data_IF_965735028609
#
_entry.id   IF_965735028609
#
_cell.length_a   1.000
_cell.length_b   1.000
_cell.length_c   1.000
_cell.angle_alpha   90.00
_cell.angle_beta   90.00
_cell.angle_gamma   90.00
#
_symmetry.space_group_name_H-M   'P 1'
#
loop_
_entity.id
_entity.type
_entity.pdbx_description
1 polymer ?
#
# COMPACT_ATOMS: atom_id res chain seq x y z
N UNK A 1 10.72 33.46 -0.65
CA UNK A 1 11.31 31.75 -0.07
C UNK A 1 11.56 32.22 1.54
N UNK A 2 12.77 33.58 1.61
CA UNK A 2 13.13 33.98 2.91
C UNK A 2 11.60 33.76 4.35
N UNK A 3 10.56 34.32 3.86
CA UNK A 3 9.12 34.25 4.76
C UNK A 3 8.72 32.76 5.01
N UNK A 4 8.49 32.23 3.89
CA UNK A 4 8.09 30.60 3.93
C UNK A 4 8.53 29.68 4.91
N UNK A 5 9.97 30.31 4.96
CA UNK A 5 10.91 29.28 5.48
C UNK A 5 11.28 29.91 6.69
N UNK A 6 10.79 31.08 7.08
CA UNK A 6 10.45 31.14 8.59
C UNK A 6 9.35 31.01 9.51
N UNK A 7 8.33 31.07 8.44
CA UNK A 7 7.00 30.31 9.15
C UNK A 7 6.88 29.15 9.37
N UNK A 8 7.32 28.55 8.37
CA UNK A 8 8.20 26.74 8.85
C UNK A 8 8.54 26.52 9.36
N UNK A 9 9.83 27.02 10.55
CA UNK A 9 10.65 26.79 11.24
C UNK A 9 9.66 27.17 12.54
N UNK A 10 9.15 28.03 12.32
CA UNK A 10 7.76 28.57 13.68
C UNK A 10 6.95 27.38 13.23
N UNK A 11 5.96 27.10 12.53
CA UNK A 11 5.38 25.70 12.58
C UNK A 11 5.56 24.84 13.80
N UNK A 12 6.97 24.08 12.98
CA UNK A 12 7.62 23.23 13.35
C UNK A 12 7.93 23.27 15.01
N UNK A 13 8.39 24.24 15.06
CA UNK A 13 8.70 24.78 16.56
C UNK A 13 7.07 24.46 17.39
N UNK A 14 6.05 24.92 17.24
CA UNK A 14 4.86 25.00 17.49
C UNK A 14 4.77 23.65 17.92
N UNK A 15 5.10 22.89 17.05
CA UNK A 15 4.40 21.44 16.79
C UNK A 15 5.46 20.67 17.76
N UNK A 16 6.98 21.13 18.16
CA UNK A 16 7.42 20.22 19.23
C UNK A 16 6.57 20.58 20.24
N UNK A 17 6.29 21.94 20.86
CA UNK A 17 5.38 21.96 21.89
C UNK A 17 4.43 21.30 22.10
N UNK A 18 3.49 21.34 21.41
CA UNK A 18 2.46 20.61 20.79
C UNK A 18 2.76 18.84 21.32
N UNK A 19 3.76 18.10 21.09
CA UNK A 19 4.31 17.01 21.11
C UNK A 19 4.66 17.22 22.56
N UNK A 20 5.54 17.84 23.29
CA UNK A 20 6.22 17.79 24.61
C UNK A 20 5.15 18.17 25.76
N UNK A 21 3.76 18.52 24.88
CA UNK A 21 2.54 18.63 26.03
C UNK A 21 1.54 17.88 25.97
N UNK A 22 1.85 16.81 25.16
CA UNK A 22 0.61 15.83 24.30
C UNK A 22 -0.63 16.25 24.09
N UNK A 23 -0.08 17.60 22.99
CA UNK A 23 -1.33 18.14 22.65
C UNK A 23 -1.81 19.65 23.47
N UNK A 24 -1.91 19.22 24.12
CA UNK A 24 -2.26 20.24 25.33
C UNK A 24 -1.94 22.10 25.13
N UNK A 25 -0.66 22.14 25.02
CA UNK A 25 0.15 23.46 24.70
C UNK A 25 0.02 23.99 22.61
N UNK A 26 0.16 25.20 22.27
CA UNK A 26 0.71 24.98 20.77
C UNK A 26 -0.29 24.32 19.70
N UNK A 27 0.38 24.51 18.43
CA UNK A 27 -0.36 23.62 17.32
C UNK A 27 0.08 22.48 16.87
N UNK A 28 -0.93 21.55 16.52
CA UNK A 28 0.00 20.06 15.75
C UNK A 28 0.57 21.16 14.29
N UNK A 29 1.46 20.24 13.94
CA UNK A 29 1.93 20.55 12.31
C UNK A 29 1.00 20.17 11.55
N UNK A 30 0.47 21.14 10.61
CA UNK A 30 -0.45 20.75 9.54
C UNK A 30 0.03 21.85 8.08
N UNK A 31 -0.19 20.66 7.52
CA UNK A 31 0.41 21.10 5.80
C UNK A 31 -0.70 20.66 4.96
N UNK A 32 -1.82 20.10 5.35
CA UNK A 32 -3.19 19.53 4.65
C UNK A 32 -2.96 20.79 3.41
N UNK A 33 -3.01 19.85 2.03
CA UNK A 33 -3.45 20.58 0.88
C UNK A 33 -1.86 21.33 0.26
N UNK A 34 -0.91 21.50 1.27
CA UNK A 34 -0.22 22.55 0.59
C UNK A 34 1.06 22.15 0.01
N UNK A 35 1.46 23.13 -1.25
CA UNK A 35 2.44 22.92 -1.58
C UNK A 35 3.88 23.19 -1.23
N UNK A 36 4.39 21.84 -0.72
CA UNK A 36 5.75 21.71 -0.47
C UNK A 36 7.03 21.10 -0.85
N UNK A 37 6.50 21.24 -2.54
CA UNK A 37 7.60 20.79 -3.34
C UNK A 37 9.42 20.95 -3.17
N UNK A 38 10.10 19.94 -3.21
CA UNK A 38 11.34 19.71 -2.72
C UNK A 38 12.06 20.54 -1.42
N UNK A 39 11.23 20.38 -0.56
CA UNK A 39 11.10 21.06 0.74
C UNK A 39 12.36 20.11 1.41
N UNK A 40 13.06 20.57 2.83
CA UNK A 40 13.90 19.99 2.78
C UNK A 40 13.31 20.20 4.33
N UNK A 41 12.84 18.70 5.10
CA UNK A 41 12.03 18.39 6.13
C UNK A 41 12.99 16.93 6.94
N UNK A 42 14.17 17.23 6.41
CA UNK A 42 15.03 15.62 6.61
C UNK A 42 15.46 16.03 8.24
N UNK A 43 15.31 15.07 9.42
CA UNK A 43 15.37 14.99 10.70
C UNK A 43 14.30 15.71 11.32
N UNK A 44 13.26 16.01 10.83
CA UNK A 44 12.20 16.99 11.78
C UNK A 44 11.82 15.37 12.62
N UNK A 45 10.68 16.19 13.48
CA UNK A 45 10.03 15.17 14.51
C UNK A 45 8.38 16.08 13.97
N UNK A 46 8.17 15.37 12.75
CA UNK A 46 6.65 15.46 12.09
C UNK A 46 5.58 14.11 12.81
N UNK A 47 5.82 13.85 14.25
CA UNK A 47 5.27 12.56 14.42
C UNK A 47 4.08 13.06 14.71
N UNK A 48 2.63 12.41 13.95
CA UNK A 48 1.26 13.26 14.58
C UNK A 48 0.60 13.94 13.71
N UNK A 49 2.36 14.51 12.82
CA UNK A 49 1.65 16.05 11.82
C UNK A 49 0.16 15.33 10.99
N UNK A 50 -0.14 16.60 10.25
CA UNK A 50 -1.15 16.48 9.33
C UNK A 50 -0.79 16.89 7.92
N UNK A 51 0.01 16.31 7.06
CA UNK A 51 0.39 16.15 5.70
C UNK A 51 -0.90 15.71 4.66
N UNK A 52 -2.45 15.54 4.91
CA UNK A 52 -3.09 15.11 4.02
C UNK A 52 -3.31 15.50 2.85
N UNK A 53 -3.01 14.99 1.70
CA UNK A 53 -3.00 15.93 0.25
C UNK A 53 -2.00 17.28 -0.13
N UNK A 54 -1.17 17.08 1.10
CA UNK A 54 0.11 18.09 0.38
C UNK A 54 1.01 17.41 -0.84
N UNK A 55 1.38 18.41 -1.42
CA UNK A 55 2.29 18.08 -2.23
C UNK A 55 3.72 18.30 -1.94
N UNK A 56 3.95 17.06 -1.69
CA UNK A 56 5.87 16.61 -1.24
C UNK A 56 6.45 16.12 -2.17
N UNK A 57 6.21 16.11 -3.52
CA UNK A 57 6.66 15.90 -4.75
C UNK A 57 8.12 16.36 -4.53
N UNK A 58 9.51 15.81 -4.84
CA UNK A 58 10.57 15.63 -4.42
C UNK A 58 11.51 16.01 -2.82
N UNK A 59 10.21 15.82 -2.43
CA UNK A 59 10.52 16.48 -0.57
C UNK A 59 11.78 15.33 -0.11
N UNK A 60 12.59 15.93 0.79
CA UNK A 60 13.92 15.48 1.36
C UNK A 60 13.11 15.28 2.99
N UNK A 61 12.71 14.51 3.31
CA UNK A 61 12.23 13.42 4.47
C UNK A 61 12.83 12.49 4.91
N UNK A 62 14.48 12.43 4.67
CA UNK A 62 15.20 11.66 5.00
C UNK A 62 15.30 11.56 7.05
N UNK A 63 15.36 10.40 7.37
CA UNK A 63 15.52 10.59 8.98
C UNK A 63 14.40 11.11 9.73
N UNK A 64 13.28 11.40 9.05
CA UNK A 64 12.33 12.34 9.48
C UNK A 64 10.92 11.48 10.45
N UNK A 65 10.86 11.94 11.59
CA UNK A 65 9.69 11.10 12.41
C UNK A 65 8.44 11.63 12.43
N UNK A 66 8.18 10.36 11.06
CA UNK A 66 6.45 11.02 11.03
C UNK A 66 5.66 9.65 11.42
N UNK A 67 6.06 9.18 12.53
CA UNK A 67 4.95 7.95 13.49
C UNK A 67 4.19 8.83 12.85
N UNK A 68 2.52 7.72 13.39
CA UNK A 68 1.31 8.14 13.54
C UNK A 68 0.84 9.13 12.42
N UNK A 69 1.38 9.93 11.31
CA UNK A 69 1.24 10.72 11.03
C UNK A 69 0.02 10.84 9.65
N UNK A 70 -0.68 11.68 9.32
CA UNK A 70 -2.07 11.50 8.43
C UNK A 70 -0.70 11.73 6.85
N UNK A 71 -1.18 11.33 5.86
CA UNK A 71 -0.71 11.61 4.57
C UNK A 71 -1.75 10.80 3.34
N UNK A 72 -2.84 11.00 3.72
CA UNK A 72 -4.01 10.46 3.04
C UNK A 72 -4.17 11.32 1.77
N UNK A 73 -4.07 10.46 0.29
CA UNK A 73 -3.76 11.47 -1.09
C UNK A 73 -2.67 12.07 -0.61
N UNK A 74 -1.52 11.97 -0.16
CA UNK A 74 -0.41 13.14 -0.32
C UNK A 74 0.70 12.65 -1.58
N UNK A 75 0.75 14.06 -2.75
CA UNK A 75 1.74 13.52 -3.21
C UNK A 75 2.90 13.45 -3.07
N UNK A 76 3.70 12.18 -3.35
CA UNK A 76 5.31 11.73 -2.72
C UNK A 76 6.39 11.84 -3.70
N UNK A 77 5.61 11.80 -4.83
CA UNK A 77 6.28 11.34 -6.23
C UNK A 77 7.97 11.76 -6.18
N UNK A 78 8.92 10.78 -6.10
CA UNK A 78 10.37 11.03 -6.00
C UNK A 78 10.72 11.89 -4.78
N UNK A 79 9.95 11.43 -3.48
CA UNK A 79 10.50 12.17 -2.21
C UNK A 79 11.40 11.14 -1.55
N UNK A 80 11.84 11.48 -0.82
CA UNK A 80 13.44 10.87 -0.43
C UNK A 80 12.81 10.66 1.49
N UNK A 81 12.46 9.03 1.95
CA UNK A 81 12.18 9.04 3.10
C UNK A 81 13.65 7.74 3.37
N UNK A 82 14.50 8.30 2.72
CA UNK A 82 15.46 7.25 3.76
C UNK A 82 15.91 7.23 5.11
N UNK A 83 15.37 5.82 5.86
CA UNK A 83 15.74 5.85 7.45
C UNK A 83 14.43 6.79 7.94
N UNK A 84 13.40 7.15 7.38
CA UNK A 84 12.38 7.67 7.33
C UNK A 84 11.41 6.67 8.84
N UNK A 85 10.92 7.29 9.93
CA UNK A 85 9.84 6.24 10.72
C UNK A 85 9.06 6.62 10.26
N UNK A 86 7.72 5.82 9.39
CA UNK A 86 6.24 6.28 9.10
C UNK A 86 5.77 4.59 9.89
N UNK A 87 6.24 4.67 11.28
CA UNK A 87 5.24 3.46 12.01
C UNK A 87 3.86 3.96 12.47
N UNK A 88 3.03 3.22 11.98
CA UNK A 88 1.64 3.09 12.33
C UNK A 88 1.16 4.72 11.43
N UNK A 89 1.32 5.07 10.26
CA UNK A 89 0.84 6.06 9.22
C UNK A 89 0.18 5.78 8.57
N UNK A 90 -0.64 6.91 8.11
CA UNK A 90 -1.92 6.52 7.40
C UNK A 90 -1.10 7.41 6.11
N UNK A 91 -1.24 6.17 5.20
CA UNK A 91 -0.57 6.61 3.65
C UNK A 91 -1.67 6.42 2.74
N UNK A 92 -2.58 5.84 2.99
CA UNK A 92 -3.70 5.52 2.10
C UNK A 92 -4.07 6.39 0.96
N UNK A 93 -3.59 5.83 -0.09
CA UNK A 93 -4.15 6.51 -1.49
C UNK A 93 -2.94 7.50 -1.80
N UNK A 94 -1.89 7.69 -1.04
CA UNK A 94 -0.43 8.63 -1.61
C UNK A 94 -0.12 8.31 -2.76
N UNK A 95 0.46 9.09 -3.48
CA UNK A 95 1.56 8.88 -4.57
C UNK A 95 3.00 9.02 -4.57
N UNK A 96 2.92 7.66 -4.24
CA UNK A 96 4.80 7.14 -3.98
C UNK A 96 5.88 6.87 -5.05
N UNK A 97 5.04 6.95 -6.69
CA UNK A 97 5.83 7.15 -7.55
C UNK A 97 7.50 6.96 -7.66
N UNK A 98 8.44 6.29 -8.02
CA UNK A 98 9.83 6.50 -7.85
C UNK A 98 10.70 7.19 -6.46
N UNK A 99 9.46 7.07 -5.27
CA UNK A 99 10.06 7.53 -4.25
C UNK A 99 11.46 6.59 -3.42
N UNK A 100 11.62 7.23 -2.73
CA UNK A 100 12.88 6.35 -2.26
C UNK A 100 12.46 6.62 -0.56
N UNK A 101 12.41 4.89 -0.17
CA UNK A 101 12.10 4.52 1.34
C UNK A 101 13.02 3.15 1.79
N UNK A 102 14.45 3.70 1.71
CA UNK A 102 15.24 2.53 1.84
C UNK A 102 15.51 2.40 3.16
N UNK A 103 15.23 1.31 4.48
CA UNK A 103 15.43 1.48 5.30
C UNK A 103 14.85 2.01 6.35
N UNK A 104 13.24 2.50 5.66
CA UNK A 104 12.24 3.21 6.39
C UNK A 104 11.47 2.17 6.66
N UNK A 105 10.87 2.92 8.81
CA UNK A 105 10.46 1.81 9.25
C UNK A 105 8.66 1.86 9.01
N UNK A 106 8.07 1.67 8.22
CA UNK A 106 6.69 1.74 7.85
C UNK A 106 5.62 0.11 8.89
N UNK A 107 6.31 0.01 10.01
CA UNK A 107 5.50 -1.11 10.75
C UNK A 107 4.20 -0.37 11.14
N UNK A 108 2.79 -1.39 10.85
CA UNK A 108 1.84 -1.12 10.73
C UNK A 108 1.05 0.18 10.18
N UNK A 109 1.61 0.56 9.30
CA UNK A 109 1.64 1.98 8.17
C UNK A 109 0.11 0.99 7.15
N UNK A 110 -0.98 2.02 7.11
CA UNK A 110 -1.45 2.07 6.41
C UNK A 110 -1.63 2.64 4.92
N UNK A 111 -1.31 1.59 4.29
CA UNK A 111 -0.73 1.54 2.72
C UNK A 111 -1.80 1.46 1.49
N UNK A 112 -2.64 1.44 1.86
CA UNK A 112 -4.37 0.53 0.68
C UNK A 112 -4.32 1.91 -0.23
N UNK A 113 -4.29 1.18 -1.12
CA UNK A 113 -4.31 2.03 -2.22
C UNK A 113 -3.04 2.98 -2.91
N UNK A 114 -2.14 2.40 -2.14
CA UNK A 114 -0.88 3.69 -2.65
C UNK A 114 -0.53 3.19 -4.08
N UNK A 115 0.55 3.96 -4.02
CA UNK A 115 1.05 3.65 -5.15
C UNK A 115 2.69 3.50 -5.68
N UNK A 116 3.47 2.64 -5.95
CA UNK A 116 4.71 2.49 -5.67
C UNK A 116 5.51 2.03 -6.96
N UNK A 117 5.27 2.46 -8.06
CA UNK A 117 5.52 2.11 -9.20
C UNK A 117 7.34 2.75 -9.41
N UNK A 118 7.88 1.77 -9.22
CA UNK A 118 9.84 2.42 -9.45
C UNK A 118 9.89 2.85 -7.89
N UNK A 119 9.40 2.68 -6.85
CA UNK A 119 9.12 2.92 -5.51
C UNK A 119 10.85 2.13 -5.00
N UNK A 120 11.73 2.47 -4.11
CA UNK A 120 13.06 1.75 -3.79
C UNK A 120 12.62 1.55 -1.77
N UNK A 121 11.72 0.33 -1.77
CA UNK A 121 12.33 -0.48 -0.43
C UNK A 121 12.93 -1.10 0.03
N UNK A 122 13.79 -1.13 -0.17
CA UNK A 122 14.96 -2.07 -0.20
C UNK A 122 15.20 -1.94 1.12
N UNK A 123 15.33 -2.75 2.20
CA UNK A 123 15.72 -3.07 3.62
C UNK A 123 14.31 -2.17 4.38
N UNK A 124 13.11 -2.02 3.63
CA UNK A 124 12.13 -1.44 4.98
C UNK A 124 11.64 -2.47 5.55
N UNK A 125 11.28 -1.89 6.91
CA UNK A 125 9.96 -2.86 7.58
C UNK A 125 8.67 -2.59 7.21
N UNK A 126 8.30 -2.94 6.58
CA UNK A 126 6.60 -3.13 6.22
C UNK A 126 5.78 -4.46 7.19
N UNK A 127 6.67 -4.59 8.09
CA UNK A 127 5.57 -5.44 9.60
C UNK A 127 4.81 -5.30 9.54
N UNK A 128 3.22 -5.91 9.06
CA UNK A 128 2.03 -5.74 9.30
C UNK A 128 1.49 -4.43 9.04
N UNK A 129 2.47 -4.04 7.91
CA UNK A 129 1.54 -3.54 7.18
C UNK A 129 0.61 -3.83 5.83
N UNK A 130 -0.73 -2.59 6.06
CA UNK A 130 -1.65 -2.96 5.45
C UNK A 130 -1.79 -1.48 3.76
N UNK A 131 -1.42 -3.29 2.65
CA UNK A 131 -1.18 -2.81 1.90
C UNK A 131 -2.27 -3.46 0.48
N UNK A 132 -3.44 -3.93 0.92
CA UNK A 132 -4.41 -4.53 0.95
C UNK A 132 -5.24 -3.57 -0.22
N UNK A 133 -5.24 -4.52 -1.51
CA UNK A 133 -6.93 -3.57 -2.69
C UNK A 133 -8.16 -4.14 -1.34
N UNK A 134 -9.10 -3.00 -1.37
CA UNK A 134 -9.79 -3.55 -0.12
C UNK A 134 -9.49 -2.32 0.95
N UNK A 135 -10.35 -1.43 1.62
CA UNK A 135 -10.33 -0.42 2.77
C UNK A 135 -10.52 -1.40 4.10
N UNK A 136 -9.89 -1.18 5.32
CA UNK A 136 -9.88 -2.34 5.84
C UNK A 136 -11.66 -1.91 6.63
N UNK A 137 -12.36 -3.24 7.32
CA UNK A 137 -13.57 -3.09 7.12
C UNK A 137 -14.32 -2.34 8.31
N UNK A 138 -13.21 -1.60 9.13
CA UNK A 138 -13.62 -0.45 9.82
C UNK A 138 -14.07 1.28 8.54
N UNK A 139 -13.76 0.73 7.12
CA UNK A 139 -14.36 1.62 6.26
C UNK A 139 -14.83 1.09 5.15
N UNK A 140 -15.63 -0.04 5.47
CA UNK A 140 -16.87 -0.57 4.95
C UNK A 140 -18.20 0.43 4.24
N UNK A 141 -17.89 1.74 3.83
CA UNK A 141 -18.96 3.01 3.86
C UNK A 141 -18.83 2.68 2.33
N UNK A 142 -20.05 2.04 1.52
CA UNK A 142 -20.43 1.89 -0.04
C UNK A 142 -20.02 2.81 -0.65
N UNK A 143 -19.91 4.55 0.04
CA UNK A 143 -19.44 5.75 -1.21
C UNK A 143 -17.94 5.76 -0.69
N UNK A 144 -16.95 5.42 0.27
CA UNK A 144 -15.76 5.30 -0.02
C UNK A 144 -15.38 4.13 -1.54
N UNK A 145 -15.66 2.93 -1.35
CA UNK A 145 -15.69 2.31 -2.73
C UNK A 145 -15.44 2.43 -4.20
N UNK A 146 -16.72 3.75 -3.86
CA UNK A 146 -17.00 4.15 -5.41
C UNK A 146 -15.66 5.78 -5.46
N UNK A 147 -15.57 6.35 -4.31
CA UNK A 147 -14.56 7.18 -4.87
C UNK A 147 -13.11 6.52 -5.36
N UNK A 148 -12.71 5.79 -4.32
CA UNK A 148 -11.48 4.99 -4.83
C UNK A 148 -11.85 3.85 -6.11
N UNK A 149 -12.67 3.55 -6.92
CA UNK A 149 -13.32 2.92 -7.90
C UNK A 149 -14.01 3.35 -8.96
N UNK A 150 -13.85 5.19 -9.16
CA UNK A 150 -14.16 5.53 -9.84
C UNK A 150 -12.85 6.17 -10.76
N UNK A 151 -11.61 5.71 -9.62
CA UNK A 151 -10.24 6.59 -10.43
C UNK A 151 -10.67 4.89 -11.22
N UNK A 152 -9.93 5.46 -12.63
CA UNK A 152 -9.92 4.26 -13.14
C UNK A 152 -8.42 3.21 -13.05
N UNK A 153 -8.49 2.06 -12.00
CA UNK A 153 -7.96 1.35 -11.73
C UNK A 153 -6.39 1.30 -12.31
N UNK A 154 -5.94 2.18 -10.89
CA UNK A 154 -4.51 2.10 -10.33
C UNK A 154 -4.76 0.91 -8.93
N UNK A 155 -4.68 -0.28 -9.38
CA UNK A 155 -4.39 -0.98 -8.64
C UNK A 155 -3.41 -0.76 -7.72
N UNK A 156 -3.13 -1.21 -6.47
CA UNK A 156 -2.31 -0.87 -5.54
C UNK A 156 -0.82 -1.75 -6.58
N UNK A 157 -0.10 -0.83 -6.78
CA UNK A 157 0.53 -1.46 -8.20
C UNK A 157 1.92 -1.04 -7.71
N UNK A 158 2.56 -1.95 -6.80
CA UNK A 158 3.88 -2.39 -6.72
C UNK A 158 4.64 -3.01 -7.85
N UNK A 159 4.28 -2.81 -8.92
CA UNK A 159 4.58 -2.96 -10.01
C UNK A 159 6.70 -2.52 -10.55
N UNK A 160 6.86 -3.50 -10.36
CA UNK A 160 8.63 -2.60 -10.64
C UNK A 160 8.99 -2.25 -9.46
N UNK A 161 8.47 -2.43 -8.38
CA UNK A 161 9.05 -1.64 -7.30
C UNK A 161 10.35 -2.80 -6.18
N UNK A 162 11.10 -2.30 -6.16
CA UNK A 162 12.57 -3.04 -5.21
C UNK A 162 12.00 -2.68 -3.96
N UNK A 163 12.04 -4.24 -3.34
CA UNK A 163 11.62 -4.66 -2.01
C UNK A 163 12.53 -5.65 -1.56
N UNK A 164 14.11 -5.59 -1.97
CA UNK A 164 14.79 -6.85 -1.89
C UNK A 164 15.04 -6.26 -0.13
N UNK A 165 15.40 -7.46 0.53
CA UNK A 165 15.56 -7.86 1.73
C UNK A 165 14.57 -6.89 2.60
N UNK A 166 13.20 -6.63 1.77
CA UNK A 166 12.16 -5.77 2.93
C UNK A 166 11.53 -6.77 4.11
N UNK A 167 11.07 -6.32 5.26
CA UNK A 167 10.36 -7.34 6.23
C UNK A 167 8.99 -7.10 5.61
N UNK A 168 8.51 -8.23 4.69
CA UNK A 168 6.59 -7.69 4.55
C UNK A 168 6.04 -8.95 5.46
N UNK A 169 7.02 -9.36 6.63
CA UNK A 169 6.02 -10.79 7.84
C UNK A 169 4.95 -10.13 8.12
N UNK A 170 3.75 -10.54 8.46
CA UNK A 170 2.31 -10.45 8.71
C UNK A 170 1.83 -9.69 8.05
N UNK A 171 2.39 -8.78 6.78
CA UNK A 171 1.76 -7.48 5.69
C UNK A 171 0.64 -8.00 5.60
N UNK A 172 -0.51 -7.24 5.11
CA UNK A 172 -1.54 -7.63 4.07
C UNK A 172 -1.16 -7.09 2.70
N UNK A 173 -1.20 -8.17 1.95
CA UNK A 173 -1.27 -8.04 0.32
C UNK A 173 -2.33 -8.53 -0.32
N UNK A 174 -3.00 -8.62 0.00
CA UNK A 174 -4.60 -9.24 -0.65
C UNK A 174 -4.99 -8.92 -1.77
N UNK A 175 -5.13 -9.71 -2.61
CA UNK A 175 -5.63 -8.72 -4.03
C UNK A 175 -4.44 -7.88 -5.01
N UNK A 176 -3.39 -7.37 -4.27
CA UNK A 176 -2.16 -6.18 -4.29
C UNK A 176 -1.87 -6.72 -5.97
N UNK A 177 -0.92 -5.85 -6.46
CA UNK A 177 -0.65 -5.73 -7.70
C UNK A 177 1.12 -6.02 -7.70
N UNK A 178 1.80 -7.39 -7.17
CA UNK A 178 3.41 -7.32 -7.06
C UNK A 178 3.82 -8.11 -8.74
N UNK A 179 3.02 -7.45 -9.91
CA UNK A 179 3.84 -7.97 -11.29
C UNK A 179 5.42 -7.20 -11.32
N UNK A 180 6.20 -8.09 -11.63
CA UNK A 180 7.42 -7.64 -11.80
C UNK A 180 8.32 -6.74 -10.70
N UNK A 181 7.50 -7.16 -9.58
CA UNK A 181 8.48 -6.68 -8.13
C UNK A 181 9.64 -7.42 -7.88
N UNK A 182 10.49 -6.84 -7.54
CA UNK A 182 11.96 -7.59 -6.93
C UNK A 182 11.82 -7.90 -5.40
N UNK A 183 11.62 -8.88 -4.62
CA UNK A 183 11.45 -9.41 -3.56
C UNK A 183 12.70 -10.72 -3.45
N UNK A 184 13.37 -10.42 -3.90
CA UNK A 184 14.60 -11.36 -3.74
C UNK A 184 15.13 -11.13 -2.12
N UNK A 185 15.36 -12.39 -1.34
CA UNK A 185 15.49 -12.79 0.09
C UNK A 185 14.38 -11.72 0.81
N UNK A 186 13.31 -11.14 0.48
CA UNK A 186 12.39 -10.74 1.52
C UNK A 186 11.71 -11.57 2.28
N UNK A 187 11.53 -11.29 3.70
CA UNK A 187 11.28 -11.58 4.61
C UNK A 187 9.17 -11.19 4.30
N UNK A 188 8.68 -12.62 4.04
CA UNK A 188 7.10 -12.79 3.34
C UNK A 188 6.66 -13.30 4.62
N UNK A 189 6.98 -14.15 5.70
CA UNK A 189 6.46 -14.96 6.46
C UNK A 189 5.00 -14.28 7.33
N UNK A 190 4.11 -15.41 7.47
CA UNK A 190 3.13 -15.24 8.03
C UNK A 190 2.17 -13.90 7.09
N UNK A 191 2.45 -13.75 5.67
CA UNK A 191 1.86 -12.60 5.08
C UNK A 191 0.78 -13.20 4.41
N UNK A 192 -0.38 -12.29 4.01
CA UNK A 192 -1.80 -12.23 3.15
C UNK A 192 -1.34 -11.79 2.08
N UNK A 193 -0.89 -12.94 1.46
CA UNK A 193 -1.46 -12.28 -0.39
C UNK A 193 -2.19 -12.98 -1.17
N UNK A 194 -3.43 -13.52 -0.45
CA UNK A 194 -4.47 -14.21 -1.23
C UNK A 194 -4.81 -13.30 -2.44
N UNK A 195 -5.02 -13.87 -3.44
CA UNK A 195 -5.62 -13.58 -4.73
C UNK A 195 -4.23 -12.28 -5.49
N UNK A 196 -3.41 -12.34 -4.76
CA UNK A 196 -2.33 -10.84 -5.10
C UNK A 196 -2.02 -11.12 -6.65
N UNK A 197 -1.70 -10.53 -7.21
CA UNK A 197 -1.07 -10.89 -8.92
C UNK A 197 0.37 -10.55 -8.48
N UNK A 198 1.70 -11.81 -8.87
CA UNK A 198 3.21 -11.86 -9.10
C UNK A 198 3.54 -12.14 -10.03
N UNK A 199 2.87 -11.75 -11.64
CA UNK A 199 3.41 -12.25 -12.92
C UNK A 199 5.00 -11.25 -13.18
N UNK A 200 5.64 -12.81 -12.98
CA UNK A 200 7.20 -12.65 -13.25
C UNK A 200 7.86 -11.99 -11.80
N UNK A 201 7.23 -11.96 -10.88
CA UNK A 201 8.26 -11.54 -9.76
C UNK A 201 9.16 -12.45 -9.21
N UNK A 202 10.11 -11.56 -8.93
CA UNK A 202 11.75 -12.25 -7.87
C UNK A 202 11.05 -12.37 -6.71
N UNK A 203 11.07 -13.98 -6.28
CA UNK A 203 10.89 -14.29 -4.99
C UNK A 203 12.10 -15.29 -4.73
N UNK A 204 13.13 -15.17 -5.42
CA UNK A 204 14.79 -15.83 -4.94
C UNK A 204 14.68 -15.43 -3.63
N UNK A 205 15.23 -16.33 -2.98
CA UNK A 205 15.74 -16.59 -1.00
C UNK A 205 14.61 -16.36 -0.75
N UNK A 206 13.46 -15.67 -0.76
CA UNK A 206 12.63 -15.01 -0.31
C UNK A 206 11.86 -16.02 1.13
N UNK A 207 11.37 -15.79 2.06
CA UNK A 207 11.18 -16.58 3.10
C UNK A 207 9.56 -16.09 3.21
N UNK A 208 8.61 -17.21 3.02
CA UNK A 208 7.22 -17.35 2.78
C UNK A 208 6.57 -18.08 3.79
N UNK A 209 7.39 -18.50 4.63
CA UNK A 209 6.42 -19.75 5.95
C UNK A 209 5.34 -19.06 6.34
N UNK A 210 4.36 -19.76 6.60
CA UNK A 210 2.76 -19.64 6.87
C UNK A 210 2.31 -18.56 6.11
N UNK A 211 2.83 -18.00 4.69
CA UNK A 211 2.27 -17.18 4.07
C UNK A 211 0.76 -17.88 3.36
N UNK A 212 -0.05 -17.21 3.21
CA UNK A 212 -1.45 -17.31 2.32
C UNK A 212 -1.53 -16.90 1.17
N UNK A 213 -1.29 -17.19 0.50
CA UNK A 213 -1.08 -17.36 -1.54
C UNK A 213 -2.53 -17.91 -2.28
N UNK A 214 -3.64 -18.03 -1.16
CA UNK A 214 -4.86 -18.60 -1.95
C UNK A 214 -5.22 -17.91 -2.98
N UNK A 215 -5.29 -18.33 -3.85
CA UNK A 215 -6.15 -17.46 -5.70
C UNK A 215 -5.48 -16.67 -6.00
N UNK A 216 -3.59 -16.72 -5.22
CA UNK A 216 -2.37 -16.05 -5.87
C UNK A 216 -2.07 -16.04 -7.51
N UNK A 217 -1.99 -15.50 -8.24
CA UNK A 217 -1.22 -15.32 -9.48
C UNK A 217 0.38 -15.44 -9.78
N UNK A 218 1.31 -16.88 -9.67
CA UNK A 218 2.51 -16.74 -9.43
C UNK A 218 2.26 -17.24 -11.16
N UNK A 219 2.37 -16.65 -12.33
CA UNK A 219 2.38 -17.23 -13.50
C UNK A 219 3.81 -16.36 -13.45
N UNK A 220 5.34 -17.24 -14.24
CA UNK A 220 6.74 -16.87 -13.82
C UNK A 220 7.20 -16.26 -12.93
N UNK A 221 6.78 -16.28 -11.94
CA UNK A 221 7.40 -16.06 -10.87
C UNK A 221 8.83 -17.19 -10.57
N UNK A 222 10.28 -16.71 -10.24
CA UNK A 222 11.28 -16.73 -9.61
C UNK A 222 11.22 -17.00 -8.31
N UNK A 223 11.56 -18.53 -7.94
CA UNK A 223 11.17 -18.78 -6.36
C UNK A 223 12.14 -19.58 -6.28
N UNK A 224 13.68 -19.48 -6.40
CA UNK A 224 14.83 -20.17 -6.13
C UNK A 224 15.12 -20.10 -5.24
N UNK A 225 15.33 -21.29 -4.10
CA UNK A 225 16.10 -21.16 -2.79
C UNK A 225 14.90 -20.66 -1.97
N UNK A 226 13.37 -19.95 -2.20
CA UNK A 226 12.46 -19.86 -1.44
C UNK A 226 11.93 -20.59 -0.35
N UNK A 227 11.54 -20.35 0.86
CA UNK A 227 10.87 -20.86 1.41
C UNK A 227 9.34 -21.21 1.44
N UNK A 228 8.15 -22.11 1.03
CA UNK A 228 7.01 -22.29 1.22
C UNK A 228 6.54 -22.94 1.97
N UNK A 229 7.27 -23.47 3.46
CA UNK A 229 7.15 -24.02 4.23
C UNK A 229 5.57 -23.28 4.98
N UNK A 230 4.89 -24.64 4.87
CA UNK A 230 3.35 -24.39 5.91
C UNK A 230 2.85 -23.08 5.06
N UNK A 231 3.12 -22.55 3.67
CA UNK A 231 1.90 -21.66 3.05
C UNK A 231 0.55 -22.35 2.55
N UNK A 232 -0.06 -21.55 2.39
CA UNK A 232 -1.37 -21.72 1.83
C UNK A 232 -1.23 -21.52 0.22
N UNK A 233 -0.97 -22.55 -0.66
CA UNK A 233 -1.00 -22.48 -2.01
C UNK A 233 -2.52 -22.69 -2.51
N UNK A 234 -3.56 -22.94 -2.00
CA UNK A 234 -5.00 -23.06 -2.49
C UNK A 234 -5.47 -22.38 -3.84
N UNK A 235 -5.82 -23.36 -4.71
CA UNK A 235 -6.32 -22.30 -5.85
C UNK A 235 -5.41 -21.23 -6.47
N UNK A 236 -3.91 -21.10 -6.43
CA UNK A 236 -2.97 -20.92 -7.00
C UNK A 236 -2.77 -21.21 -8.30
N UNK A 237 -2.73 -19.96 -9.32
CA UNK A 237 -2.07 -20.35 -10.47
C UNK A 237 -0.30 -20.22 -10.32
N UNK A 238 -0.04 -21.51 -11.33
CA UNK A 238 1.59 -21.52 -11.27
C UNK A 238 2.16 -21.96 -12.10
N UNK A 239 1.50 -21.22 -13.42
CA UNK A 239 2.32 -21.66 -14.80
C UNK A 239 3.28 -21.31 -14.87
N UNK A 240 4.34 -21.87 -15.88
CA UNK A 240 5.92 -21.12 -15.63
C UNK A 240 6.58 -20.78 -14.63
N UNK A 241 6.13 -21.50 -12.91
CA UNK A 241 6.98 -21.21 -12.28
C UNK A 241 8.31 -21.48 -11.88
N UNK A 242 9.78 -21.31 -11.85
CA UNK A 242 11.04 -20.78 -11.92
C UNK A 242 11.30 -21.45 -10.23
N UNK A 243 11.88 -22.86 -10.24
CA UNK A 243 12.12 -22.91 -8.68
C UNK A 243 13.20 -23.97 -8.69
N UNK A 244 13.95 -24.44 -7.77
CA UNK A 244 15.11 -25.44 -7.77
C UNK A 244 15.33 -26.54 -6.59
N UNK A 245 15.69 -27.53 -6.58
CA UNK A 245 16.08 -28.39 -5.56
C UNK A 245 16.38 -27.20 -4.12
N UNK A 246 16.37 -26.48 -3.86
CA UNK A 246 16.37 -25.90 -2.41
C UNK A 246 15.30 -24.94 -2.18
N UNK A 247 14.51 -24.94 -3.11
CA UNK A 247 13.00 -24.88 -2.81
C UNK A 247 12.17 -26.09 -1.97
N UNK A 248 11.59 -24.97 -0.55
CA UNK A 248 11.13 -25.84 0.20
C UNK A 248 9.68 -25.90 0.30
N UNK A 249 9.05 -26.84 0.42
CA UNK A 249 7.70 -26.52 0.66
C UNK A 249 6.97 -28.01 1.60
N UNK A 250 7.55 -28.21 2.45
CA UNK A 250 6.89 -28.62 4.09
C UNK A 250 6.00 -28.51 4.19
N UNK A 251 5.06 -29.31 4.95
CA UNK A 251 4.06 -29.27 5.44
C UNK A 251 3.04 -27.46 4.55
N UNK A 252 2.88 -27.54 3.24
CA UNK A 252 2.39 -26.76 2.07
C UNK A 252 0.60 -27.32 2.46
N UNK A 253 -0.02 -26.29 2.33
CA UNK A 253 -1.56 -26.52 2.11
C UNK A 253 -2.15 -26.51 0.83
N UNK A 254 -2.39 -27.01 0.18
CA UNK A 254 -2.57 -26.93 -1.11
C UNK A 254 -4.13 -27.87 -1.82
N UNK A 255 -5.18 -27.79 -1.62
CA UNK A 255 -6.65 -27.85 -1.93
C UNK A 255 -6.29 -28.03 -4.08
N UNK A 256 -5.90 -27.54 -4.24
CA UNK A 256 -5.87 -27.16 -5.67
C UNK A 256 -5.01 -26.11 -6.61
N UNK A 257 -4.76 -26.07 -7.73
CA UNK A 257 -4.09 -25.03 -8.22
C UNK A 257 -4.34 -25.02 -10.06
N UNK A 258 -4.43 -23.97 -10.66
CA UNK A 258 -4.16 -23.57 -11.55
C UNK A 258 -2.93 -23.86 -12.82
N UNK A 259 -2.59 -24.73 -13.83
CA UNK A 259 -1.57 -24.56 -14.84
C UNK A 259 -1.37 -23.92 -15.94
N UNK A 260 -2.65 -23.24 -15.80
CA UNK A 260 -2.76 -22.81 -17.57
C UNK A 260 -3.31 -20.49 -17.19
N UNK A 261 -2.80 -19.94 -16.96
CA UNK A 261 -3.17 -18.85 -17.12
C UNK A 261 -3.70 -18.13 -18.77
N UNK A 262 -4.59 -17.44 -18.92
CA UNK A 262 -5.11 -16.92 -19.99
C UNK A 262 -4.89 -15.33 -19.86
N UNK A 263 -4.47 -14.73 -20.55
CA UNK A 263 -4.17 -13.58 -20.42
C UNK A 263 -5.40 -12.79 -21.58
N UNK A 264 -6.17 -11.96 -21.21
CA UNK A 264 -6.79 -11.43 -22.63
C UNK A 264 -6.65 -9.93 -22.35
N UNK A 265 -5.92 -9.45 -23.18
CA UNK A 265 -5.82 -7.29 -23.34
C UNK A 265 -6.34 -7.03 -23.59
N UNK A 266 -7.46 -6.38 -22.17
CA UNK A 266 -8.21 -5.11 -22.63
C UNK A 266 -7.09 -3.85 -21.93
N UNK A 267 -7.46 -2.81 -22.90
CA UNK A 267 -6.83 -1.45 -22.84
C UNK A 267 -6.98 -1.07 -21.49
N UNK A 268 -7.57 -1.13 -20.19
CA UNK A 268 -7.21 -0.53 -19.26
C UNK A 268 -7.24 -1.95 -18.39
N UNK A 269 -7.25 -3.16 -18.76
CA UNK A 269 -7.09 -4.15 -17.53
C UNK A 269 -6.89 -5.25 -18.17
N UNK A 270 -5.81 -6.18 -17.79
CA UNK A 270 -5.59 -7.90 -18.06
C UNK A 270 -7.01 -8.41 -17.37
N UNK A 271 -7.57 -9.15 -18.17
CA UNK A 271 -8.69 -10.41 -17.18
C UNK A 271 -7.82 -11.19 -17.32
N UNK A 272 -7.56 -11.87 -16.32
CA UNK A 272 -7.04 -12.98 -16.17
C UNK A 272 -7.96 -13.97 -15.81
N UNK A 273 -8.20 -14.94 -16.67
CA UNK A 273 -8.66 -16.21 -16.12
C UNK A 273 -7.56 -17.79 -16.55
N UNK A 274 -7.81 -18.34 -15.26
CA UNK A 274 -7.07 -19.41 -15.27
C UNK A 274 -8.02 -20.86 -15.55
N UNK A 275 -6.94 -21.97 -16.49
CA UNK A 275 -7.26 -23.10 -16.54
C UNK A 275 -6.66 -24.08 -16.28
N UNK A 276 -6.88 -25.37 -16.66
CA UNK A 276 -5.87 -26.49 -16.24
C UNK A 276 -5.97 -27.06 -14.33
N UNK A 277 -6.69 -26.73 -14.21
CA UNK A 277 -7.47 -26.77 -12.50
C UNK A 277 -6.80 -28.47 -12.22
N UNK A 278 -6.41 -28.35 -10.71
CA UNK A 278 -5.26 -29.87 -10.40
C UNK A 278 -6.14 -29.67 -8.94
N UNK A 279 -6.59 -30.77 -8.31
CA UNK A 279 -7.03 -32.15 -9.33
C UNK A 279 -8.10 -31.60 -10.54
N UNK A 280 -8.23 -32.20 -11.69
CA UNK A 280 -9.50 -31.85 -12.55
C UNK A 280 -10.98 -31.80 -11.64
N UNK A 281 -11.07 -32.72 -11.44
CA UNK A 281 -12.44 -32.57 -10.85
C UNK A 281 -12.34 -31.54 -9.07
N UNK A 282 -13.38 -30.51 -9.54
CA UNK A 282 -13.46 -29.48 -9.01
C UNK A 282 -13.94 -29.59 -6.97
N UNK A 283 -14.67 -30.94 -7.07
CA UNK A 283 -15.50 -31.55 -6.13
C UNK A 283 -14.12 -32.69 -4.83
N UNK A 284 -13.21 -32.41 -5.75
CA UNK A 284 -11.55 -33.00 -5.18
C UNK A 284 -10.82 -32.35 -4.74
N UNK A 285 -9.56 -32.57 -3.51
CA UNK A 285 -8.83 -31.81 -3.14
C UNK A 285 -7.46 -32.60 -3.64
N UNK A 286 -6.50 -32.14 -3.52
CA UNK A 286 -4.79 -32.75 -3.51
C UNK A 286 -4.81 -33.38 -1.99
N UNK A 287 -4.40 -35.03 -2.41
CA UNK A 287 -3.74 -35.84 -1.05
C UNK A 287 -2.74 -35.09 -0.58
N UNK A 288 -2.29 -35.57 0.63
CA UNK A 288 -1.32 -35.52 1.50
C UNK A 288 -0.07 -35.58 0.64
N UNK A 289 0.81 -34.34 0.28
CA UNK A 289 2.28 -34.49 -0.49
C UNK A 289 1.83 -34.74 -2.03
N UNK A 290 0.40 -34.52 -2.82
CA UNK A 290 0.48 -35.01 -4.33
C UNK A 290 0.87 -33.51 -4.95
N UNK A 291 0.32 -32.36 -4.25
CA UNK A 291 1.19 -31.37 -4.76
C UNK A 291 2.70 -31.21 -4.58
N UNK A 292 3.01 -31.62 -4.08
CA UNK A 292 4.80 -31.73 -3.84
C UNK A 292 5.49 -32.46 -4.74
N UNK A 293 4.92 -33.94 -4.64
CA UNK A 293 5.08 -34.51 -6.02
C UNK A 293 5.10 -34.32 -7.52
N UNK A 294 3.50 -33.13 -7.63
CA UNK A 294 3.78 -32.68 -9.21
C UNK A 294 4.51 -31.68 -9.41
N UNK A 295 4.93 -30.60 -8.06
CA UNK A 295 6.22 -29.84 -8.50
C UNK A 295 7.43 -30.35 -8.49
N UNK A 296 7.67 -31.06 -7.99
CA UNK A 296 8.88 -32.30 -7.85
C UNK A 296 8.99 -33.08 -9.06
N UNK A 297 7.64 -33.52 -9.93
CA UNK A 297 8.31 -34.11 -11.05
C UNK A 297 8.67 -33.32 -11.94
N UNK A 298 8.37 -31.65 -12.29
CA UNK A 298 8.32 -30.68 -13.15
C UNK A 298 10.38 -30.58 -13.00
N UNK A 299 10.79 -30.76 -11.50
CA UNK A 299 11.89 -30.57 -11.02
C UNK A 299 13.10 -31.15 -11.39
N UNK A 300 12.64 -32.59 -12.42
CA UNK A 300 13.58 -33.42 -13.15
C UNK A 300 13.70 -32.80 -14.51
N UNK A 301 12.77 -32.46 -15.44
CA UNK A 301 12.58 -31.78 -16.49
C UNK A 301 13.31 -30.30 -16.46
N UNK A 302 12.77 -29.56 -15.35
CA UNK A 302 13.49 -28.09 -15.71
C UNK A 302 15.66 -28.29 -15.30
N UNK A 303 15.86 -29.46 -14.76
CA UNK A 303 17.14 -29.90 -14.52
C UNK A 303 18.49 -30.11 -15.57
N UNK A 304 17.54 -30.45 -17.04
CA UNK A 304 18.13 -30.62 -18.37
C UNK A 304 17.54 -29.76 -19.07
N UNK A 305 16.75 -29.07 -18.87
CA UNK A 305 16.54 -27.53 -19.69
C UNK A 305 17.63 -26.65 -19.16
N UNK A 306 18.15 -26.53 -18.07
CA UNK A 306 18.87 -25.75 -17.57
C UNK A 306 20.28 -25.47 -18.02
N UNK A 307 20.67 -26.80 -18.52
CA UNK A 307 21.84 -26.97 -18.85
C UNK A 307 21.93 -26.56 -20.72
N UNK A 308 20.51 -26.29 -21.02
CA UNK A 308 20.69 -26.21 -22.38
C UNK A 308 19.80 -24.39 -23.11
N UNK A 309 19.93 -24.00 -21.89
CA UNK A 309 19.11 -22.50 -22.41
C UNK A 309 19.61 -21.26 -21.95
N UNK A 310 21.28 -20.82 -22.18
CA UNK A 310 21.42 -19.28 -22.11
C UNK A 310 21.32 -18.90 -23.06
N UNK A 311 20.29 -17.46 -23.28
CA UNK A 311 19.83 -16.65 -24.34
C UNK A 311 18.24 -17.33 -25.12
N UNK A 312 17.39 -16.33 -24.44
CA UNK A 312 16.39 -16.43 -25.68
C UNK A 312 15.16 -15.45 -25.12
N UNK A 313 14.74 -14.26 -25.30
CA UNK A 313 13.23 -13.75 -25.51
C UNK A 313 13.03 -12.29 -23.91
N UNK A 314 13.66 -12.55 -22.58
CA UNK A 314 12.98 -11.38 -22.05
C UNK A 314 13.58 -9.47 -22.94
N UNK A 315 13.48 -9.28 -23.85
CA UNK A 315 13.70 -7.88 -24.35
C UNK A 315 12.49 -7.54 -25.16
N UNK A 316 11.51 -8.04 -25.25
CA UNK A 316 10.77 -7.75 -26.54
C UNK A 316 9.72 -7.70 -25.89
N UNK A 317 8.80 -8.17 -24.65
CA UNK A 317 7.29 -7.31 -23.99
C UNK A 317 7.74 -6.14 -23.21
N UNK A 318 9.18 -5.84 -22.52
CA UNK A 318 8.98 -4.92 -21.32
C UNK A 318 9.24 -3.39 -22.13
N UNK A 319 9.23 -3.54 -23.50
CA UNK A 319 9.92 -1.83 -24.14
C UNK A 319 8.58 -1.66 -24.65
N UNK A 320 7.41 -2.52 -25.55
CA UNK A 320 6.17 -2.48 -25.96
C UNK A 320 5.55 -1.46 -24.75
N UNK A 321 5.37 -2.58 -23.46
CA UNK A 321 4.29 -1.84 -22.53
C UNK A 321 4.95 -0.74 -21.81
N UNK A 322 6.17 -0.06 -21.91
CA UNK A 322 5.97 0.67 -20.74
C UNK A 322 5.76 2.00 -21.72
N UNK A 323 5.83 1.84 -22.70
CA UNK A 323 5.68 3.34 -23.93
C UNK A 323 4.30 3.51 -23.88
N UNK A 324 3.44 2.85 -23.80
CA UNK A 324 1.90 2.98 -23.56
C UNK A 324 1.14 3.63 -22.24
N UNK A 325 1.82 3.72 -20.80
CA UNK A 325 1.37 3.85 -19.64
C UNK A 325 2.32 5.03 -19.48
N UNK A 326 2.90 5.59 -20.01
CA UNK A 326 3.74 6.95 -19.67
C UNK A 326 2.62 8.12 -19.73
N UNK A 327 1.52 7.86 -20.78
CA UNK A 327 0.47 8.79 -21.21
C UNK A 327 -0.62 8.65 -19.96
N UNK A 328 -0.97 8.52 -18.81
CA UNK A 328 -1.75 8.20 -18.36
C UNK A 328 -1.62 9.48 -16.47
N UNK A 329 -0.65 9.29 -16.72
CA UNK A 329 0.04 10.39 -15.63
C UNK A 329 -0.55 11.83 -14.96
N UNK A 330 -0.67 12.36 -16.59
CA UNK A 330 -1.22 13.69 -16.29
C UNK A 330 -2.40 13.66 -15.57
N UNK A 331 -3.56 13.16 -15.51
CA UNK A 331 -4.82 13.05 -15.49
C UNK A 331 -5.33 13.43 -13.63
N UNK A 332 -4.43 12.85 -12.98
CA UNK A 332 -4.47 12.43 -11.65
C UNK A 332 -4.19 13.54 -10.78
N UNK A 333 -3.54 14.90 -10.90
CA UNK A 333 -3.59 15.87 -9.88
C UNK A 333 -4.34 16.79 -10.12
N UNK A 334 -5.69 16.60 -10.86
CA UNK A 334 -6.49 17.64 -10.62
C UNK A 334 -8.44 17.03 -9.93
N UNK A 335 -8.80 16.16 -9.46
CA UNK A 335 -9.72 15.26 -9.42
C UNK A 335 -9.59 15.92 -7.78
N UNK A 336 -9.50 15.63 -7.13
CA UNK A 336 -9.21 15.93 -5.36
C UNK A 336 -10.31 17.48 -5.35
N UNK A 337 -9.76 18.03 -6.06
CA UNK A 337 -10.83 19.79 -6.36
C UNK A 337 -11.98 19.89 -6.66
N UNK A 338 -12.35 18.22 -7.37
CA UNK A 338 -13.58 18.16 -8.17
C UNK A 338 -14.66 17.06 -7.52
N UNK A 339 -13.58 16.79 -6.26
CA UNK A 339 -14.53 15.37 -5.47
C UNK A 339 -15.92 15.67 -4.69
N UNK A 340 -17.34 14.93 -5.17
CA UNK A 340 -18.14 15.42 -4.41
C UNK A 340 -18.65 16.10 -3.04
N UNK A 341 -19.21 16.55 -2.36
CA UNK A 341 -19.64 16.29 -1.18
C UNK A 341 -19.77 15.94 -0.05
N UNK A 342 -20.61 14.71 -0.49
CA UNK A 342 -20.25 13.34 -0.02
C UNK A 342 -19.46 12.61 -0.03
N UNK A 343 -18.38 12.81 -0.60
CA UNK A 343 -17.13 11.68 -0.56
C UNK A 343 -15.82 12.79 -0.24
N UNK A 344 -16.22 14.22 0.29
CA UNK A 344 -15.79 15.31 1.53
C UNK A 344 -16.19 14.70 2.48
N UNK A 345 -17.55 14.94 2.90
CA UNK A 345 -17.59 14.45 4.42
C UNK A 345 -17.58 13.33 4.69
N UNK A 346 -17.21 12.16 4.01
CA UNK A 346 -16.75 10.45 3.89
C UNK A 346 -15.52 10.58 4.68
N UNK A 347 -14.24 11.55 3.63
CA UNK A 347 -12.94 11.30 3.72
C UNK A 347 -12.54 12.77 4.91
N UNK A 348 -13.30 13.26 5.54
CA UNK A 348 -13.63 14.04 6.80
C UNK A 348 -13.83 13.56 8.18
N UNK A 349 -14.80 12.09 7.83
CA UNK A 349 -14.98 11.23 8.97
C UNK A 349 -13.96 10.49 9.05
N UNK A 350 -13.27 9.77 8.12
CA UNK A 350 -12.19 9.35 8.24
C UNK A 350 -11.02 9.40 9.21
N UNK A 351 -10.72 10.63 8.55
CA UNK A 351 -9.41 11.53 9.31
C UNK A 351 -9.85 11.90 10.56
N UNK A 352 -11.23 12.35 10.78
CA UNK A 352 -11.75 12.26 12.09
C UNK A 352 -11.40 10.95 13.05
N UNK A 353 -11.74 9.96 12.60
CA UNK A 353 -11.85 8.61 13.39
C UNK A 353 -10.41 7.87 13.21
N UNK A 354 -9.56 8.40 12.55
CA UNK A 354 -8.07 7.85 12.68
C UNK A 354 -7.73 9.04 13.64
N UNK A 355 -7.47 10.22 13.29
CA UNK A 355 -7.29 11.17 14.55
C UNK A 355 -7.68 11.15 15.88
N UNK A 356 -8.63 10.47 15.94
CA UNK A 356 -9.71 10.45 17.28
C UNK A 356 -8.79 9.07 18.18
N UNK A 357 -8.10 8.45 16.78
CA UNK A 357 -7.87 6.73 17.89
C UNK A 357 -6.43 7.00 18.86
N UNK A 358 -5.52 7.83 17.52
CA UNK A 358 -4.62 7.66 17.98
C UNK A 358 -3.62 9.86 18.69
N UNK A 359 -4.74 10.36 18.87
CA UNK A 359 -4.44 11.60 19.61
C UNK A 359 -5.81 11.91 20.23
N UNK A 360 -5.39 11.33 21.90
CA UNK A 360 -6.56 11.52 23.05
C UNK A 360 -6.73 12.59 23.08
N UNK A 361 -6.58 14.04 22.85
CA UNK A 361 -6.42 15.62 23.21
C UNK A 361 -7.40 16.09 22.06
N UNK A 362 -7.11 15.23 21.09
CA UNK A 362 -8.05 15.88 19.55
C UNK A 362 -9.38 15.21 19.81
N UNK A 363 -9.44 14.07 20.27
CA UNK A 363 -10.60 13.23 20.56
C UNK A 363 -11.59 14.42 21.73
N UNK A 364 -10.74 14.60 22.82
CA UNK A 364 -11.65 15.19 23.77
C UNK A 364 -11.92 16.14 23.07
N UNK A 365 -10.91 17.58 22.36
CA UNK A 365 -11.43 18.43 21.63
C UNK A 365 -12.88 18.46 20.70
N UNK A 366 -12.60 16.88 19.63
CA UNK A 366 -13.99 17.21 19.13
C UNK A 366 -15.06 16.57 20.17
N UNK A 367 -14.87 16.06 20.91
CA UNK A 367 -16.21 15.76 22.09
C UNK A 367 -16.34 17.18 22.52
N UNK A 368 -15.64 17.93 23.06
CA UNK A 368 -15.96 19.40 23.24
C UNK A 368 -17.05 19.92 22.35
N UNK A 369 -16.47 20.17 21.20
CA UNK A 369 -16.41 21.02 19.94
C UNK A 369 -18.21 20.62 19.05
N UNK A 370 -18.47 18.87 19.70
CA UNK A 370 -19.73 18.78 19.26
C UNK A 370 -20.52 18.81 20.20
N UNK A 371 -20.09 19.45 21.56
CA UNK A 371 -21.48 19.91 22.18
C UNK A 371 -21.94 20.96 22.23
N UNK A 372 -21.36 21.39 21.76
CA UNK A 372 -21.70 23.01 21.29
C UNK A 372 -22.71 23.41 20.70
N UNK A 373 -23.40 24.37 20.95
CA UNK A 373 -25.10 24.42 20.14
C UNK A 373 -24.21 25.43 18.49
N UNK A 374 -23.61 26.26 18.86
CA UNK A 374 -23.45 27.22 16.98
C UNK A 374 -22.71 25.76 16.51
N UNK A 375 -21.87 25.09 16.32
CA UNK A 375 -21.06 24.50 15.80
C UNK A 375 -19.65 25.27 15.48
N UNK A 376 -19.60 26.30 15.49
CA UNK A 376 -18.30 27.31 14.92
C UNK A 376 -17.06 26.37 15.62
N UNK A 377 -16.93 26.03 16.62
CA UNK A 377 -15.87 25.61 17.39
C UNK A 377 -15.81 24.11 16.95
N UNK A 378 -16.63 23.10 16.02
CA UNK A 378 -16.26 21.80 15.31
C UNK A 378 -15.84 22.43 13.88
N UNK A 379 -16.42 23.43 13.00
CA UNK A 379 -16.06 23.85 12.00
C UNK A 379 -14.74 24.26 12.01
N UNK A 380 -14.10 24.85 12.84
CA UNK A 380 -13.41 25.33 13.30
C UNK A 380 -11.78 24.52 13.56
N UNK A 381 -12.50 23.47 14.31
CA UNK A 381 -11.26 22.30 14.31
C UNK A 381 -11.47 21.44 13.21
N UNK A 382 -12.05 21.28 12.54
CA UNK A 382 -12.16 20.63 11.02
C UNK A 382 -11.06 21.08 10.11
N UNK A 383 -11.48 22.61 10.61
CA UNK A 383 -10.16 23.38 9.30
C UNK A 383 -9.33 23.20 9.45
N UNK A 384 -9.17 23.06 10.43
CA UNK A 384 -7.68 23.40 10.98
C UNK A 384 -6.99 22.07 10.97
N UNK A 385 -7.46 20.81 11.07
CA UNK A 385 -6.80 19.41 11.48
C UNK A 385 -7.39 18.58 10.21
N UNK A 386 -8.72 19.08 9.35
CA UNK A 386 -8.73 17.98 8.18
C UNK A 386 -8.32 18.97 6.43
N UNK A 387 -7.75 17.99 5.81
CA UNK A 387 -7.70 18.39 4.27
C UNK A 387 -8.85 18.80 3.30
N UNK A 388 -10.17 18.24 3.94
CA UNK A 388 -11.16 17.68 3.20
C UNK A 388 -12.36 18.90 3.71
N UNK A 389 -12.47 19.78 2.92
CA UNK A 389 -13.41 21.45 2.86
C UNK A 389 -14.63 20.57 2.15
N UNK A 390 -15.51 20.93 3.49
CA UNK A 390 -17.20 20.03 3.43
C UNK A 390 -17.80 21.05 3.94
N UNK A 391 -18.88 21.58 2.83
CA UNK A 391 -19.55 22.79 3.87
C UNK A 391 -20.58 22.58 4.98
N UNK A 392 -20.63 24.19 5.72
CA UNK A 392 -21.36 23.88 6.92
C UNK A 392 -22.80 23.30 6.98
N UNK A 393 -23.55 23.59 5.72
CA UNK A 393 -24.14 22.99 5.85
C UNK A 393 -24.52 21.67 5.90
N UNK A 394 -23.65 20.70 5.76
CA UNK A 394 -23.28 19.01 5.33
C UNK A 394 -22.79 18.76 6.73
N UNK A 395 -21.34 19.56 7.68
CA UNK A 395 -21.32 19.35 9.09
C UNK A 395 -22.59 19.96 9.70
N UNK A 396 -23.43 20.58 9.54
CA UNK A 396 -24.71 20.42 10.12
C UNK A 396 -26.05 19.17 9.86
N UNK A 397 -25.70 18.78 8.77
CA UNK A 397 -26.64 17.71 8.19
C UNK A 397 -26.11 16.30 8.81
N UNK A 398 -24.93 16.08 9.45
CA UNK A 398 -23.95 14.83 9.42
C UNK A 398 -24.25 15.21 11.01
N UNK A 399 -23.90 15.65 11.90
CA UNK A 399 -24.46 16.36 13.52
C UNK A 399 -25.43 15.72 13.70
N UNK A 400 -26.67 16.64 12.89
CA UNK A 400 -27.64 16.02 13.36
C UNK A 400 -28.33 14.52 13.18
N UNK A 401 -27.92 14.19 12.20
CA UNK A 401 -28.02 12.32 11.43
C UNK A 401 -27.47 10.94 12.34
N UNK A 402 -26.59 11.57 12.62
CA UNK A 402 -25.47 10.72 13.46
C UNK A 402 -25.19 10.70 15.01
N UNK A 403 -25.33 12.20 15.51
CA UNK A 403 -25.08 12.63 16.90
C UNK A 403 -26.25 12.45 17.71
N UNK A 404 -27.23 12.83 16.99
CA UNK A 404 -28.65 13.15 17.94
C UNK A 404 -29.88 11.97 18.23
N UNK A 405 -29.13 10.66 18.02
CA UNK A 405 -29.66 9.27 17.78
C UNK A 405 -29.30 8.59 19.48
#
# INVERSE_FOLDING_TARGET
MALFRSSLKESIAKHKLWLESDGEESQRFSAAGASFEKIDLSNANLSKANLSGANLSGANLSNTNLKEATLFGAKLIGANFNGANLSSAALSGAELQGASLQNTILTDALLCEVTLTGANLSNADLHKANLSLGVPEFIKSKNIQSILSGNVISLISIRQTNLQEANLSGANLSEANLDFADLFAANLSGANLSKAKLFAANLNKANLTNVNLCGADLFRVKALNANFSSADLTDACIEDWIIDSDTRFDEVICKSIYLKHILRSFPDYILRKYRDRRPFNPHTTFAQGDFVKLVSKDKAAIELENRGSDILQERVIIEEMSHIFDNLIDQYSQRYVDASESDRLTLLKLEISYQANFDPAFKLRLLEAIGKPDNQDLTKLLAENTFVSVSQEIIQKWLIAEWKG
#
